data_IF_944947268296
#
_entry.id   IF_944947268296
#
_cell.length_a   1.000
_cell.length_b   1.000
_cell.length_c   1.000
_cell.angle_alpha   90.00
_cell.angle_beta   90.00
_cell.angle_gamma   90.00
#
_symmetry.space_group_name_H-M   'P 1'
#
loop_
_entity.id
_entity.type
_entity.pdbx_description
1 polymer ?
#
# COMPACT_ATOMS: atom_id res chain seq x y z
N UNK A 1 -13.15 -20.10 68.99
CA UNK A 1 -12.50 -21.05 68.85
C UNK A 1 -13.61 -21.75 67.32
N UNK A 2 -13.20 -22.59 66.44
CA UNK A 2 -13.18 -22.82 65.16
C UNK A 2 -13.94 -24.30 64.77
N UNK A 3 -14.26 -24.84 64.04
CA UNK A 3 -13.62 -24.98 62.39
C UNK A 3 -14.46 -24.33 60.92
N UNK A 4 -13.99 -24.19 60.24
CA UNK A 4 -12.65 -25.03 59.84
C UNK A 4 -13.08 -25.70 58.21
N UNK A 5 -13.28 -25.23 56.96
CA UNK A 5 -13.04 -26.14 55.57
C UNK A 5 -13.24 -27.27 55.19
N UNK A 6 -14.68 -27.22 53.99
CA UNK A 6 -13.89 -27.80 52.90
C UNK A 6 -14.79 -27.23 51.44
N UNK A 7 -13.85 -27.27 50.45
CA UNK A 7 -14.14 -27.53 49.15
C UNK A 7 -15.67 -28.14 48.65
N UNK A 8 -15.98 -27.09 47.24
CA UNK A 8 -16.34 -27.71 46.26
C UNK A 8 -16.52 -26.75 44.90
N UNK A 9 -15.73 -27.25 44.13
CA UNK A 9 -15.27 -25.87 42.28
C UNK A 9 -16.65 -26.73 41.84
N UNK A 10 -18.02 -26.74 41.94
CA UNK A 10 -19.35 -27.03 41.52
C UNK A 10 -19.52 -26.54 40.27
N UNK A 11 -20.30 -24.98 40.84
CA UNK A 11 -21.04 -24.14 39.74
C UNK A 11 -21.17 -23.59 38.50
N UNK A 12 -19.04 -23.77 38.01
CA UNK A 12 -18.46 -23.16 37.35
C UNK A 12 -19.40 -24.00 35.53
N UNK A 13 -18.64 -25.67 36.03
CA UNK A 13 -18.74 -26.55 35.21
C UNK A 13 -20.33 -26.55 34.34
N UNK A 14 -21.20 -26.68 35.95
CA UNK A 14 -22.89 -27.32 35.52
C UNK A 14 -23.38 -25.91 34.49
N UNK A 15 -22.76 -24.81 34.75
CA UNK A 15 -23.68 -23.52 33.68
C UNK A 15 -22.74 -23.72 32.50
N UNK A 16 -21.87 -24.01 32.24
CA UNK A 16 -21.27 -24.04 31.04
C UNK A 16 -21.96 -25.59 30.26
N UNK A 17 -22.01 -26.40 31.02
CA UNK A 17 -22.95 -28.22 30.30
C UNK A 17 -24.37 -27.65 30.01
N UNK A 18 -24.85 -26.78 30.93
CA UNK A 18 -26.04 -26.31 30.47
C UNK A 18 -26.40 -25.80 29.51
N UNK A 19 -25.50 -24.43 29.28
CA UNK A 19 -25.76 -23.65 27.93
C UNK A 19 -25.02 -23.91 26.78
N UNK A 20 -24.15 -25.33 26.61
CA UNK A 20 -23.78 -25.75 25.74
C UNK A 20 -24.76 -27.17 25.37
N UNK A 21 -25.44 -27.51 26.07
CA UNK A 21 -26.48 -28.64 26.11
C UNK A 21 -28.15 -27.45 25.38
N UNK A 22 -28.18 -26.50 25.37
CA UNK A 22 -29.09 -25.92 24.74
C UNK A 22 -28.74 -25.49 23.62
N UNK A 23 -27.30 -24.87 23.13
CA UNK A 23 -26.85 -24.48 21.97
C UNK A 23 -26.90 -25.59 20.91
N UNK A 24 -26.28 -26.41 21.61
CA UNK A 24 -26.57 -28.37 20.65
C UNK A 24 -28.09 -28.59 20.19
N UNK A 25 -28.99 -28.18 21.28
CA UNK A 25 -30.56 -28.44 21.01
C UNK A 25 -31.17 -27.52 20.01
N UNK A 26 -30.75 -25.87 19.81
CA UNK A 26 -31.34 -25.24 19.06
C UNK A 26 -30.52 -25.40 17.65
N UNK A 27 -29.09 -25.94 17.54
CA UNK A 27 -28.40 -26.43 16.63
C UNK A 27 -29.26 -27.64 15.81
N UNK A 28 -29.31 -28.50 16.51
CA UNK A 28 -30.18 -29.36 16.24
C UNK A 28 -31.61 -29.23 15.57
N UNK A 29 -32.66 -28.69 16.32
CA UNK A 29 -33.87 -28.18 15.72
C UNK A 29 -33.78 -27.10 14.56
N UNK A 30 -32.93 -26.36 14.07
CA UNK A 30 -32.28 -25.57 12.77
C UNK A 30 -31.99 -26.63 12.29
N UNK A 31 -31.23 -27.54 12.25
CA UNK A 31 -30.82 -28.68 10.84
C UNK A 31 -32.14 -29.31 11.13
N UNK A 32 -32.74 -30.09 11.99
CA UNK A 32 -33.98 -30.55 11.76
C UNK A 32 -35.00 -29.62 10.95
N UNK A 33 -35.66 -28.82 11.08
CA UNK A 33 -36.29 -27.64 10.28
C UNK A 33 -35.38 -27.18 8.77
N UNK A 34 -34.33 -27.31 8.59
CA UNK A 34 -33.88 -26.54 7.34
C UNK A 34 -34.04 -28.49 6.55
N UNK A 35 -33.42 -29.66 6.83
CA UNK A 35 -33.69 -30.90 6.22
C UNK A 35 -34.92 -30.77 5.95
N UNK A 36 -36.36 -30.88 7.04
CA UNK A 36 -37.43 -31.08 6.53
C UNK A 36 -38.00 -30.34 5.30
N UNK A 37 -37.41 -28.58 5.50
CA UNK A 37 -38.12 -27.70 4.34
C UNK A 37 -37.21 -28.12 3.13
N UNK A 38 -36.34 -28.89 3.41
CA UNK A 38 -35.18 -29.21 1.68
C UNK A 38 -36.04 -30.45 1.49
N UNK A 39 -36.54 -31.10 1.97
CA UNK A 39 -37.35 -32.36 1.77
C UNK A 39 -38.85 -32.02 1.66
N UNK A 40 -39.18 -31.37 1.98
CA UNK A 40 -40.56 -30.85 1.20
C UNK A 40 -40.50 -29.72 0.25
N UNK A 41 -39.46 -29.29 0.03
CA UNK A 41 -38.79 -28.68 -1.51
C UNK A 41 -38.95 -29.49 -3.20
N UNK A 42 -38.61 -30.25 -2.26
CA UNK A 42 -38.36 -31.43 -3.46
C UNK A 42 -39.17 -32.37 -4.03
N UNK A 43 -39.54 -33.05 -2.73
CA UNK A 43 -41.54 -33.72 -2.58
C UNK A 43 -42.30 -33.06 -3.51
N UNK A 44 -42.81 -31.76 -3.08
CA UNK A 44 -43.67 -30.93 -3.80
C UNK A 44 -43.65 -30.80 -4.66
N UNK A 45 -42.40 -29.70 -5.08
CA UNK A 45 -42.16 -28.89 -6.30
C UNK A 45 -41.44 -29.77 -7.40
N UNK A 46 -40.39 -30.33 -7.06
CA UNK A 46 -39.98 -31.48 -8.01
C UNK A 46 -40.55 -32.18 -9.36
N UNK A 47 -41.80 -32.79 -8.65
CA UNK A 47 -42.20 -33.59 -10.10
C UNK A 47 -43.00 -32.15 -11.22
N UNK A 48 -43.42 -31.01 -10.67
CA UNK A 48 -43.50 -30.48 -11.29
C UNK A 48 -42.98 -29.25 -11.98
N UNK A 49 -41.70 -29.28 -11.71
CA UNK A 49 -40.94 -28.80 -12.30
C UNK A 49 -40.06 -29.59 -13.15
N UNK A 50 -40.21 -31.22 -13.18
CA UNK A 50 -39.71 -32.19 -13.85
C UNK A 50 -40.48 -31.90 -15.42
N UNK A 51 -42.10 -31.96 -15.23
CA UNK A 51 -42.83 -32.03 -16.12
C UNK A 51 -43.06 -30.67 -16.51
N UNK A 52 -42.52 -29.43 -16.26
CA UNK A 52 -42.23 -28.64 -17.21
C UNK A 52 -41.10 -28.39 -17.84
N UNK A 53 -40.17 -29.18 -17.56
CA UNK A 53 -38.50 -29.04 -18.25
C UNK A 53 -38.89 -29.97 -19.29
N UNK A 54 -39.90 -31.14 -19.26
CA UNK A 54 -40.00 -32.19 -20.01
C UNK A 54 -40.93 -31.31 -21.27
N UNK A 55 -42.04 -30.50 -20.91
CA UNK A 55 -42.75 -29.42 -21.87
C UNK A 55 -41.62 -28.81 -22.83
N UNK A 56 -40.67 -27.70 -21.80
CA UNK A 56 -40.09 -26.79 -22.61
C UNK A 56 -38.99 -27.35 -23.39
N UNK A 57 -38.37 -28.70 -22.85
CA UNK A 57 -36.85 -29.21 -24.12
C UNK A 57 -37.86 -30.31 -24.95
N UNK A 58 -39.47 -30.60 -24.92
CA UNK A 58 -40.01 -30.81 -26.22
C UNK A 58 -39.35 -32.53 -26.35
N UNK A 59 -38.52 -32.70 -27.89
CA UNK A 59 -37.95 -33.65 -28.36
C UNK A 59 -36.52 -33.71 -27.89
N UNK A 60 -35.59 -32.70 -27.81
CA UNK A 60 -34.88 -32.74 -26.84
C UNK A 60 -34.39 -33.10 -25.53
N UNK A 61 -33.66 -33.94 -24.90
CA UNK A 61 -33.37 -34.59 -23.62
C UNK A 61 -33.28 -33.77 -22.37
N UNK A 62 -33.63 -33.48 -22.05
CA UNK A 62 -33.53 -33.10 -20.61
C UNK A 62 -32.02 -32.99 -20.11
N UNK A 63 -31.23 -31.86 -20.71
CA UNK A 63 -29.82 -32.10 -19.79
C UNK A 63 -29.47 -32.08 -18.68
N UNK A 64 -28.71 -33.52 -18.25
CA UNK A 64 -28.74 -33.88 -16.65
C UNK A 64 -28.38 -32.69 -15.63
N UNK A 65 -28.67 -32.86 -14.69
CA UNK A 65 -28.85 -31.72 -13.72
C UNK A 65 -28.74 -32.35 -12.08
N UNK A 66 -27.63 -31.61 -11.25
CA UNK A 66 -27.96 -31.91 -9.89
C UNK A 66 -29.50 -31.62 -9.60
N UNK A 67 -30.10 -32.68 -9.00
CA UNK A 67 -31.57 -32.51 -8.02
C UNK A 67 -31.02 -31.91 -6.35
N UNK A 68 -30.84 -31.16 -6.25
CA UNK A 68 -30.96 -30.40 -5.13
C UNK A 68 -31.65 -29.53 -4.46
N UNK A 69 -31.57 -29.03 -3.57
CA UNK A 69 -33.26 -28.43 -2.84
C UNK A 69 -32.65 -26.58 -3.57
N UNK A 70 -32.11 -26.45 -4.11
CA UNK A 70 -31.23 -25.17 -4.31
C UNK A 70 -32.00 -24.90 -5.97
N UNK A 71 -31.57 -26.19 -6.76
CA UNK A 71 -31.26 -26.31 -7.79
C UNK A 71 -33.15 -26.37 -8.24
N UNK A 72 -33.71 -26.75 -7.20
CA UNK A 72 -35.17 -26.87 -7.80
C UNK A 72 -36.06 -25.65 -7.38
N UNK A 73 -35.68 -25.19 -6.02
CA UNK A 73 -36.27 -23.80 -5.56
C UNK A 73 -35.92 -22.79 -6.78
N UNK A 74 -34.31 -22.74 -7.77
CA UNK A 74 -34.18 -22.15 -8.62
C UNK A 74 -35.00 -22.01 -10.10
N UNK A 75 -35.24 -23.69 -10.46
CA UNK A 75 -35.87 -24.15 -11.84
C UNK A 75 -37.73 -23.77 -11.20
N UNK A 76 -37.96 -24.06 -10.23
CA UNK A 76 -39.48 -23.87 -9.96
C UNK A 76 -39.60 -21.82 -9.88
N UNK A 77 -38.67 -20.98 -9.60
CA UNK A 77 -38.64 -19.82 -10.09
C UNK A 77 -38.71 -19.49 -11.17
N UNK A 78 -37.93 -20.14 -12.02
CA UNK A 78 -37.61 -19.95 -13.39
C UNK A 78 -38.91 -20.39 -14.12
N UNK A 79 -39.74 -21.23 -13.56
CA UNK A 79 -40.58 -21.68 -14.16
C UNK A 79 -41.99 -21.11 -13.98
N UNK A 80 -41.86 -20.50 -12.80
CA UNK A 80 -43.22 -19.35 -12.63
C UNK A 80 -42.62 -18.31 -13.03
N UNK A 81 -41.41 -18.05 -13.46
CA UNK A 81 -41.48 -16.66 -14.17
C UNK A 81 -41.89 -16.84 -15.77
N UNK A 82 -41.21 -18.05 -16.42
CA UNK A 82 -41.62 -18.10 -17.73
C UNK A 82 -42.91 -18.19 -17.81
N UNK A 83 -43.67 -19.21 -17.37
CA UNK A 83 -45.11 -19.39 -17.45
C UNK A 83 -46.09 -17.85 -16.96
N UNK A 84 -45.29 -16.85 -16.42
CA UNK A 84 -46.04 -15.57 -16.33
C UNK A 84 -45.43 -14.63 -17.87
N UNK A 85 -44.16 -14.85 -18.56
CA UNK A 85 -43.91 -14.47 -19.30
C UNK A 85 -44.80 -14.77 -20.57
N UNK A 86 -44.66 -16.22 -20.86
CA UNK A 86 -45.34 -17.09 -21.60
C UNK A 86 -46.98 -16.10 -21.73
N UNK A 87 -48.21 -16.80 -20.83
CA UNK A 87 -49.07 -15.70 -20.78
C UNK A 87 -49.69 -14.10 -21.28
N UNK A 88 -48.21 -13.33 -20.88
CA UNK A 88 -48.16 -12.02 -20.98
C UNK A 88 -47.94 -12.19 -22.86
N UNK A 89 -46.29 -12.73 -23.44
CA UNK A 89 -46.41 -13.28 -25.07
C UNK A 89 -48.02 -13.51 -25.93
N UNK A 90 -48.39 -14.82 -24.61
CA UNK A 90 -49.71 -15.05 -26.10
C UNK A 90 -50.95 -13.73 -25.61
N UNK A 91 -50.90 -13.02 -24.53
CA UNK A 91 -51.89 -11.73 -25.43
C UNK A 91 -51.35 -11.05 -26.50
N UNK A 92 -50.05 -10.70 -26.05
CA UNK A 92 -49.74 -9.79 -27.69
C UNK A 92 -49.79 -10.90 -28.51
N UNK A 93 -49.36 -12.22 -28.76
CA UNK A 93 -49.80 -12.92 -29.93
C UNK A 93 -51.39 -12.33 -30.52
N UNK A 94 -51.94 -12.87 -29.72
CA UNK A 94 -53.90 -12.85 -29.86
C UNK A 94 -53.86 -11.08 -30.30
N UNK A 95 -53.85 -10.20 -29.18
CA UNK A 95 -53.84 -8.62 -30.04
C UNK A 95 -53.31 -8.53 -31.11
N UNK A 96 -52.16 -8.59 -31.26
CA UNK A 96 -51.39 -8.82 -32.73
C UNK A 96 -52.45 -9.91 -33.96
N UNK A 97 -52.68 -10.77 -33.99
CA UNK A 97 -53.71 -11.81 -34.12
C UNK A 97 -54.85 -10.94 -34.65
N UNK A 98 -55.68 -10.65 -33.44
CA UNK A 98 -56.67 -9.43 -33.88
C UNK A 98 -57.11 -7.84 -34.47
N UNK A 99 -55.91 -7.40 -34.85
CA UNK A 99 -55.50 -6.19 -34.87
C UNK A 99 -55.17 -6.04 -36.34
N UNK A 100 -54.27 -7.99 -36.78
CA UNK A 100 -54.09 -7.98 -38.46
C UNK A 100 -55.41 -8.60 -38.71
N UNK A 101 -56.31 -9.19 -38.35
CA UNK A 101 -57.50 -9.35 -38.52
C UNK A 101 -58.48 -8.34 -38.93
N UNK A 102 -58.42 -7.22 -38.24
CA UNK A 102 -59.41 -5.48 -38.32
C UNK A 102 -58.77 -4.74 -39.17
N UNK A 103 -57.39 -4.71 -39.59
CA UNK A 103 -56.99 -4.29 -40.55
C UNK A 103 -57.16 -4.97 -42.23
N UNK A 104 -57.20 -6.42 -42.12
CA UNK A 104 -57.51 -6.83 -43.58
C UNK A 104 -58.86 -7.15 -43.82
N UNK A 105 -60.08 -6.40 -42.96
CA UNK A 105 -61.32 -6.43 -43.41
C UNK A 105 -61.40 -5.32 -43.72
N UNK A 106 -60.68 -4.22 -42.92
CA UNK A 106 -61.01 -2.28 -43.08
C UNK A 106 -60.48 -2.06 -44.47
N UNK A 107 -59.22 -3.30 -44.98
CA UNK A 107 -58.40 -3.17 -46.06
C UNK A 107 -59.44 -3.45 -47.12
N UNK A 108 -60.11 -4.32 -47.31
CA UNK A 108 -61.19 -5.05 -48.17
C UNK A 108 -62.59 -4.06 -48.02
N UNK A 109 -62.64 -3.66 -47.09
CA UNK A 109 -63.95 -2.87 -47.21
C UNK A 109 -63.73 -1.42 -47.91
N UNK A 110 -62.65 -0.73 -47.69
CA UNK A 110 -61.80 0.43 -48.08
C UNK A 110 -61.94 -0.21 -49.68
N UNK A 111 -60.97 -0.92 -49.98
CA UNK A 111 -61.09 -1.71 -51.33
C UNK A 111 -61.95 -1.83 -51.97
N UNK A 112 -63.41 -2.36 -52.01
CA UNK A 112 -64.31 -2.39 -51.82
C UNK A 112 -65.21 -0.72 -52.27
N UNK A 113 -65.38 0.06 -51.65
CA UNK A 113 -66.26 1.87 -51.56
C UNK A 113 -64.70 2.05 -52.15
N UNK A 114 -63.59 1.89 -52.75
CA UNK A 114 -62.99 2.43 -54.28
C UNK A 114 -62.85 2.25 -55.51
N UNK A 115 -63.10 0.73 -55.21
CA UNK A 115 -64.07 0.09 -56.76
C UNK A 115 -65.09 0.48 -57.26
N UNK A 116 -65.82 0.90 -56.37
CA UNK A 116 -67.21 1.41 -56.67
C UNK A 116 -67.63 2.39 -57.41
N UNK A 117 -66.38 3.47 -57.00
CA UNK A 117 -66.21 4.51 -57.41
C UNK A 117 -65.17 4.67 -58.35
N UNK A 118 -64.67 3.75 -59.14
CA UNK A 118 -63.33 3.77 -59.99
C UNK A 118 -62.27 3.86 -59.93
N UNK A 119 -61.58 3.81 -58.50
CA UNK A 119 -60.66 4.87 -57.84
C UNK A 119 -60.19 3.30 -57.63
N UNK A 120 -59.78 2.12 -58.41
CA UNK A 120 -59.10 1.08 -58.14
C UNK A 120 -57.46 0.93 -58.48
N UNK A 121 -56.70 0.41 -57.33
CA UNK A 121 -55.19 0.36 -57.82
C UNK A 121 -55.04 -0.20 -59.15
N UNK A 122 -55.81 -0.56 -60.35
CA UNK A 122 -55.58 -1.23 -61.53
C UNK A 122 -56.11 -0.04 -62.41
N UNK A 123 -56.56 0.72 -61.66
CA UNK A 123 -57.33 1.93 -62.40
C UNK A 123 -56.21 2.99 -62.75
N UNK A 124 -55.03 2.73 -61.67
CA UNK A 124 -53.77 4.46 -62.13
C UNK A 124 -53.31 4.12 -62.99
N UNK A 125 -52.46 5.13 -63.16
CA UNK A 125 -51.43 5.39 -64.56
C UNK A 125 -50.15 4.30 -63.76
N UNK A 126 -48.80 3.80 -64.69
CA UNK A 126 -47.61 3.58 -63.83
C UNK A 126 -46.90 4.23 -62.78
N UNK A 127 -47.22 5.90 -63.36
CA UNK A 127 -46.49 6.80 -62.69
C UNK A 127 -47.31 6.88 -61.62
N UNK A 128 -48.93 6.74 -61.53
CA UNK A 128 -49.59 6.78 -59.91
C UNK A 128 -49.37 5.35 -59.29
N UNK A 129 -49.14 4.20 -59.51
CA UNK A 129 -48.90 3.18 -58.77
C UNK A 129 -47.41 3.32 -58.47
N UNK A 130 -46.52 3.90 -58.84
CA UNK A 130 -45.23 3.74 -58.04
C UNK A 130 -44.86 4.91 -57.06
N UNK A 131 -45.94 6.06 -57.12
CA UNK A 131 -45.87 7.34 -56.50
C UNK A 131 -46.50 6.61 -55.17
N UNK A 132 -48.27 5.92 -55.07
CA UNK A 132 -48.46 5.28 -54.21
C UNK A 132 -47.61 3.97 -53.29
N UNK A 133 -46.79 3.16 -54.63
CA UNK A 133 -46.24 2.19 -53.72
C UNK A 133 -44.79 3.01 -52.72
N UNK A 134 -44.22 3.97 -53.64
CA UNK A 134 -43.29 4.31 -53.01
C UNK A 134 -43.74 5.14 -51.01
N UNK A 135 -45.15 5.72 -51.63
CA UNK A 135 -45.81 6.75 -50.36
C UNK A 135 -45.86 5.48 -49.35
N UNK A 136 -46.45 4.40 -49.46
CA UNK A 136 -46.83 3.15 -48.75
C UNK A 136 -45.60 2.79 -48.00
N UNK A 137 -44.50 2.67 -49.03
CA UNK A 137 -43.34 2.23 -48.61
C UNK A 137 -42.51 3.04 -47.82
N UNK A 138 -42.79 4.59 -47.85
CA UNK A 138 -41.94 5.39 -47.35
C UNK A 138 -42.47 5.24 -45.79
N UNK A 139 -44.23 5.37 -45.49
CA UNK A 139 -44.86 5.49 -44.39
C UNK A 139 -44.65 3.68 -43.30
N UNK A 140 -44.46 2.38 -44.09
CA UNK A 140 -44.12 1.34 -43.63
C UNK A 140 -42.42 1.58 -42.89
N UNK A 141 -41.58 2.09 -43.73
CA UNK A 141 -39.97 2.48 -43.16
C UNK A 141 -40.29 2.92 -42.06
N UNK A 142 -40.99 4.51 -41.98
CA UNK A 142 -40.97 5.61 -41.13
C UNK A 142 -41.90 4.76 -39.87
N UNK A 143 -42.13 3.81 -40.07
CA UNK A 143 -43.34 3.60 -39.27
C UNK A 143 -44.26 4.17 -38.79
N UNK A 144 -44.91 5.02 -39.53
CA UNK A 144 -46.14 6.19 -39.07
C UNK A 144 -47.41 5.78 -39.57
N UNK A 145 -48.41 5.87 -38.93
CA UNK A 145 -50.09 5.37 -39.04
C UNK A 145 -50.83 5.65 -40.34
N UNK A 146 -49.91 6.37 -41.28
CA UNK A 146 -51.22 7.16 -42.02
C UNK A 146 -49.67 7.77 -43.24
N UNK A 147 -50.04 7.88 -44.13
CA UNK A 147 -49.26 8.16 -45.38
C UNK A 147 -49.52 10.19 -45.56
N UNK A 148 -49.94 10.54 -44.09
CA UNK A 148 -49.91 12.55 -44.23
C UNK A 148 -49.01 13.13 -44.21
N UNK A 149 -48.74 13.97 -45.12
CA UNK A 149 -47.64 15.04 -45.08
C UNK A 149 -47.26 15.40 -43.77
N UNK A 150 -47.88 15.36 -42.79
CA UNK A 150 -47.43 15.70 -41.24
C UNK A 150 -46.97 14.51 -40.63
N UNK A 151 -47.54 13.72 -40.70
CA UNK A 151 -46.87 12.25 -40.49
C UNK A 151 -45.49 11.77 -40.90
N UNK A 152 -45.54 11.78 -41.75
CA UNK A 152 -44.29 11.65 -42.55
C UNK A 152 -43.15 12.94 -42.34
N UNK A 153 -43.18 13.85 -42.49
CA UNK A 153 -42.29 14.97 -41.92
C UNK A 153 -42.17 14.72 -40.33
N UNK A 154 -43.05 15.04 -39.40
CA UNK A 154 -42.41 14.48 -38.09
C UNK A 154 -41.80 13.29 -38.17
N UNK A 155 -42.02 12.32 -38.44
CA UNK A 155 -40.93 11.04 -38.87
C UNK A 155 -40.08 11.59 -39.38
N UNK A 156 -39.50 11.78 -40.33
CA UNK A 156 -38.13 12.38 -40.80
C UNK A 156 -37.81 13.69 -40.22
N UNK A 157 -38.22 14.34 -39.52
CA UNK A 157 -37.59 14.91 -38.15
C UNK A 157 -37.08 14.54 -37.39
N UNK A 158 -37.90 13.28 -36.60
CA UNK A 158 -37.46 12.53 -35.98
C UNK A 158 -36.08 11.81 -35.86
N UNK A 159 -35.87 11.33 -36.93
CA UNK A 159 -34.83 10.52 -37.76
C UNK A 159 -33.30 11.14 -37.66
N UNK A 160 -34.25 12.74 -38.31
CA UNK A 160 -33.02 13.75 -38.42
C UNK A 160 -31.99 14.03 -37.24
N UNK A 161 -33.32 14.04 -36.11
CA UNK A 161 -32.84 14.53 -35.13
C UNK A 161 -32.13 13.23 -34.40
N UNK A 162 -32.75 12.17 -34.07
CA UNK A 162 -31.79 10.98 -33.56
C UNK A 162 -30.37 10.39 -33.84
N UNK A 163 -30.34 10.73 -35.67
CA UNK A 163 -29.16 10.76 -36.29
C UNK A 163 -28.16 12.24 -35.98
N UNK A 164 -29.03 12.88 -35.62
CA UNK A 164 -27.76 14.06 -35.33
C UNK A 164 -27.19 14.00 -33.81
N UNK A 165 -28.26 13.60 -32.70
CA UNK A 165 -27.72 12.94 -31.81
C UNK A 165 -26.69 11.90 -31.36
N UNK A 166 -26.51 10.98 -32.01
CA UNK A 166 -25.83 9.22 -32.47
C UNK A 166 -24.52 10.03 -32.69
N UNK A 167 -24.94 11.27 -33.72
CA UNK A 167 -23.46 11.76 -34.43
C UNK A 167 -23.01 12.39 -33.10
N UNK A 168 -23.14 13.32 -32.42
CA UNK A 168 -22.50 13.68 -31.50
C UNK A 168 -21.87 12.92 -30.03
N UNK A 169 -22.84 12.39 -29.89
CA UNK A 169 -22.46 10.99 -28.99
C UNK A 169 -20.96 10.67 -29.69
N UNK A 170 -21.18 9.92 -31.03
CA UNK A 170 -19.96 9.24 -31.53
C UNK A 170 -18.79 10.40 -31.29
N UNK A 171 -19.10 11.45 -32.00
CA UNK A 171 -17.63 12.67 -31.57
C UNK A 171 -17.21 12.75 -30.45
N UNK A 172 -17.84 12.63 -29.19
CA UNK A 172 -17.53 12.83 -27.92
C UNK A 172 -17.24 11.48 -27.41
N UNK A 173 -17.44 10.07 -27.94
CA UNK A 173 -16.83 8.57 -27.54
C UNK A 173 -15.60 8.98 -28.44
N UNK A 174 -15.47 9.53 -30.05
CA UNK A 174 -14.04 9.49 -30.46
C UNK A 174 -13.16 10.38 -29.54
N UNK A 175 -13.08 11.52 -29.20
CA UNK A 175 -12.25 12.64 -28.44
C UNK A 175 -11.95 11.68 -27.30
N UNK A 176 -12.76 11.19 -26.81
CA UNK A 176 -12.25 10.50 -25.12
C UNK A 176 -11.64 9.13 -25.57
N UNK A 177 -12.23 8.49 -26.65
CA UNK A 177 -10.96 7.38 -26.77
C UNK A 177 -9.57 8.14 -27.45
N UNK A 178 -9.53 8.89 -28.32
CA UNK A 178 -8.35 9.34 -28.44
C UNK A 178 -7.29 9.92 -27.23
N UNK A 179 -8.12 9.97 -26.17
CA UNK A 179 -7.44 10.97 -25.43
C UNK A 179 -6.74 9.61 -24.21
N UNK A 180 -7.20 8.34 -24.39
CA UNK A 180 -7.63 7.77 -23.32
C UNK A 180 -6.32 6.63 -24.28
N UNK A 181 -6.27 6.89 -25.64
CA UNK A 181 -5.08 5.95 -26.09
C UNK A 181 -4.23 6.41 -25.99
N UNK A 182 -3.94 7.95 -26.34
CA UNK A 182 -2.67 8.58 -25.85
C UNK A 182 -2.66 8.47 -24.35
N UNK A 183 -2.59 8.47 -23.15
CA UNK A 183 -2.78 7.95 -21.87
C UNK A 183 -2.35 6.86 -21.90
N UNK A 184 -2.83 5.47 -22.66
CA UNK A 184 -2.45 4.38 -22.71
C UNK A 184 -1.46 4.32 -23.15
N UNK A 185 -0.68 4.82 -24.33
CA UNK A 185 0.62 5.01 -25.25
C UNK A 185 1.53 5.45 -24.37
N UNK A 186 1.81 6.79 -22.96
CA UNK A 186 2.29 7.27 -22.23
C UNK A 186 2.58 6.18 -21.35
N UNK A 187 1.80 5.60 -20.79
CA UNK A 187 1.85 5.08 -20.02
C UNK A 187 2.82 3.48 -19.95
N UNK A 188 2.21 3.16 -21.36
CA UNK A 188 3.15 2.14 -21.72
C UNK A 188 4.36 2.30 -21.89
N UNK A 189 5.22 3.79 -22.29
CA UNK A 189 6.02 3.92 -22.33
C UNK A 189 6.94 4.19 -20.93
N UNK A 190 6.64 4.89 -20.35
CA UNK A 190 6.72 5.00 -19.02
C UNK A 190 7.31 2.92 -18.25
N UNK A 191 6.10 2.36 -18.32
CA UNK A 191 6.56 1.04 -18.05
C UNK A 191 7.48 0.30 -18.43
N UNK A 192 7.44 0.62 -20.13
CA UNK A 192 8.86 0.12 -20.64
C UNK A 192 10.38 0.96 -19.81
N UNK A 193 10.19 1.93 -19.68
CA UNK A 193 11.19 2.79 -19.08
C UNK A 193 11.79 2.39 -17.77
N UNK A 194 10.43 2.03 -17.02
CA UNK A 194 10.35 1.83 -15.45
C UNK A 194 11.21 0.07 -15.37
N UNK A 195 10.89 -0.74 -16.77
CA UNK A 195 11.50 -2.10 -16.38
C UNK A 195 12.66 -2.50 -17.29
N UNK A 196 13.48 -1.23 -18.09
CA UNK A 196 15.05 -0.94 -18.36
C UNK A 196 15.85 -0.49 -16.99
N UNK A 197 15.11 0.33 -16.20
CA UNK A 197 15.97 1.06 -15.34
C UNK A 197 16.09 -0.40 -14.02
N UNK A 198 14.91 -1.16 -13.90
CA UNK A 198 14.68 -1.73 -12.92
C UNK A 198 15.66 -3.01 -13.18
N UNK A 199 15.92 -3.20 -14.66
CA UNK A 199 16.90 -4.47 -15.51
C UNK A 199 18.50 -3.56 -14.93
N UNK A 200 18.71 -2.50 -15.08
CA UNK A 200 20.08 -1.81 -15.06
C UNK A 200 20.29 -1.74 -13.74
N UNK A 201 19.44 -1.24 -12.57
CA UNK A 201 19.72 -1.66 -11.05
C UNK A 201 19.98 -3.12 -10.72
N UNK A 202 19.24 -3.72 -10.91
CA UNK A 202 19.64 -4.99 -10.67
C UNK A 202 20.64 -5.88 -11.35
N UNK A 203 21.38 -5.61 -12.31
CA UNK A 203 22.79 -5.42 -12.88
C UNK A 203 23.97 -4.92 -12.26
N UNK A 204 23.63 -3.46 -11.66
CA UNK A 204 24.35 -3.06 -10.95
C UNK A 204 24.67 -3.45 -9.19
N UNK A 205 23.34 -4.19 -8.67
CA UNK A 205 23.31 -4.54 -7.50
C UNK A 205 24.41 -5.91 -7.59
N UNK A 206 24.37 -6.72 -8.89
CA UNK A 206 24.71 -7.95 -9.10
C UNK A 206 26.05 -7.91 -8.75
N UNK A 207 26.51 -6.70 -9.43
CA UNK A 207 28.21 -6.25 -9.24
C UNK A 207 28.61 -5.88 -8.36
N UNK A 208 27.52 -5.12 -7.79
CA UNK A 208 28.34 -4.42 -5.95
C UNK A 208 28.23 -5.66 -5.04
N UNK A 209 27.10 -6.95 -5.32
CA UNK A 209 27.47 -8.08 -4.11
C UNK A 209 28.82 -8.41 -4.06
N UNK A 210 29.49 -8.87 -5.38
CA UNK A 210 30.67 -9.55 -4.66
C UNK A 210 31.49 -8.78 -3.79
N UNK A 211 31.66 -7.29 -4.54
CA UNK A 211 32.46 -6.04 -3.22
C UNK A 211 31.93 -5.63 -2.16
N UNK A 212 30.36 -5.75 -1.97
CA UNK A 212 30.23 -6.00 -0.34
C UNK A 212 30.50 -6.89 0.58
N UNK A 213 30.29 -8.63 -0.13
CA UNK A 213 30.69 -9.55 -0.09
C UNK A 213 32.70 -9.11 1.00
N UNK A 214 33.16 -9.06 -0.41
CA UNK A 214 34.58 -8.83 -0.03
C UNK A 214 34.77 -8.03 1.29
N UNK A 215 34.09 -6.80 1.09
CA UNK A 215 34.04 -5.95 2.45
C UNK A 215 33.28 -6.63 4.03
N UNK A 216 32.92 -7.34 4.18
CA UNK A 216 32.26 -7.87 4.82
C UNK A 216 33.30 -8.98 5.55
N UNK A 217 33.88 -9.83 4.57
CA UNK A 217 35.17 -10.87 5.01
C UNK A 217 35.94 -10.09 5.62
N UNK A 218 36.53 -9.02 5.08
CA UNK A 218 37.37 -8.16 5.33
C UNK A 218 37.14 -7.14 6.88
N UNK A 219 35.62 -7.04 7.13
CA UNK A 219 35.13 -5.91 8.12
C UNK A 219 35.21 -7.19 9.53
N UNK A 220 34.96 -8.44 9.13
CA UNK A 220 34.95 -9.68 9.93
C UNK A 220 36.10 -10.07 10.67
N UNK A 221 37.23 -10.21 9.81
CA UNK A 221 38.50 -10.27 9.83
C UNK A 221 39.51 -9.18 11.25
N UNK A 222 39.12 -7.89 11.01
CA UNK A 222 39.39 -6.97 11.48
C UNK A 222 38.78 -6.96 12.75
N UNK A 223 37.72 -7.19 12.87
CA UNK A 223 36.64 -7.24 14.29
C UNK A 223 37.24 -8.36 14.91
N UNK A 224 37.97 -9.35 14.36
CA UNK A 224 38.39 -10.83 15.27
C UNK A 224 39.79 -10.04 15.79
N UNK A 225 41.03 -9.89 14.98
CA UNK A 225 42.09 -8.52 15.11
C UNK A 225 41.60 -8.08 16.12
N UNK A 226 41.20 -6.88 16.62
CA UNK A 226 40.80 -6.24 17.60
C UNK A 226 39.94 -7.08 18.47
N UNK A 227 39.71 -7.86 18.74
CA UNK A 227 39.27 -8.72 20.38
C UNK A 227 40.54 -9.11 20.62
N UNK A 228 41.11 -9.75 19.41
CA UNK A 228 42.73 -10.70 20.09
C UNK A 228 43.74 -9.51 20.48
N UNK A 229 43.87 -8.02 20.21
CA UNK A 229 44.47 -7.15 20.46
C UNK A 229 43.97 -6.70 21.89
N UNK A 230 42.46 -6.54 21.92
CA UNK A 230 41.52 -5.84 23.05
C UNK A 230 42.16 -7.55 24.34
N UNK A 231 42.06 -8.42 24.05
CA UNK A 231 42.61 -9.65 24.80
C UNK A 231 44.39 -9.47 25.08
N UNK A 232 44.85 -8.97 24.43
CA UNK A 232 46.82 -9.19 24.80
C UNK A 232 46.84 -7.87 25.66
N UNK A 233 45.87 -6.80 25.51
CA UNK A 233 46.28 -5.40 26.13
C UNK A 233 45.97 -5.71 27.51
N UNK A 234 44.77 -6.34 27.37
CA UNK A 234 44.18 -6.80 29.00
C UNK A 234 45.29 -7.97 29.72
N UNK A 235 45.58 -8.98 29.02
CA UNK A 235 46.56 -9.83 29.64
C UNK A 235 47.89 -8.48 30.10
N UNK A 236 48.72 -8.04 29.23
CA UNK A 236 49.08 -7.50 29.67
C UNK A 236 49.53 -6.01 30.76
N UNK A 237 48.32 -5.73 30.68
CA UNK A 237 47.74 -4.96 32.22
C UNK A 237 47.37 -5.24 33.27
N UNK A 238 47.31 -6.71 33.22
CA UNK A 238 47.14 -7.52 34.26
C UNK A 238 48.68 -7.98 34.69
N UNK A 239 49.51 -8.21 33.75
CA UNK A 239 51.14 -8.23 33.96
C UNK A 239 51.92 -7.42 34.59
N UNK A 240 51.43 -6.41 33.93
CA UNK A 240 51.57 -5.22 34.87
C UNK A 240 51.53 -4.49 35.90
N UNK A 241 50.27 -4.91 36.21
CA UNK A 241 49.38 -5.06 37.40
C UNK A 241 50.03 -5.60 38.87
N UNK A 242 50.23 -7.06 38.29
CA UNK A 242 50.97 -7.96 38.75
C UNK A 242 52.31 -8.08 39.16
N UNK A 243 53.62 -7.08 38.58
CA UNK A 243 54.61 -7.13 38.51
C UNK A 243 54.90 -5.95 39.82
N UNK A 244 53.99 -5.23 40.16
CA UNK A 244 54.31 -4.47 41.63
C UNK A 244 54.41 -2.52 40.78
N UNK A 245 54.14 -2.66 39.72
CA UNK A 245 55.05 -1.31 39.04
C UNK A 245 54.08 -0.29 39.22
N UNK A 246 54.60 0.68 40.52
CA UNK A 246 53.79 1.75 41.11
C UNK A 246 53.98 3.11 39.55
N UNK A 247 52.94 3.43 39.72
CA UNK A 247 53.08 4.91 39.29
C UNK A 247 54.02 5.79 38.71
N UNK A 248 54.44 5.73 40.24
CA UNK A 248 56.15 6.28 40.74
C UNK A 248 57.18 6.18 39.81
N UNK A 249 57.43 5.43 39.22
CA UNK A 249 58.30 4.62 38.18
C UNK A 249 58.06 5.38 36.89
N UNK A 250 56.87 5.87 36.28
CA UNK A 250 56.83 6.02 35.04
C UNK A 250 57.81 7.28 34.37
N UNK A 251 58.37 6.95 33.02
CA UNK A 251 59.26 8.31 32.58
C UNK A 251 58.89 9.57 32.88
N UNK A 252 57.49 10.34 32.79
CA UNK A 252 57.28 11.28 32.84
C UNK A 252 57.28 11.48 34.44
N UNK A 253 57.00 10.54 35.39
CA UNK A 253 56.70 10.79 36.70
C UNK A 253 58.65 10.84 37.32
N UNK A 254 59.48 10.53 36.87
CA UNK A 254 60.35 9.98 36.97
C UNK A 254 61.13 11.86 36.49
N UNK A 255 60.82 11.85 35.04
CA UNK A 255 61.55 13.51 34.88
C UNK A 255 61.20 14.41 35.70
N UNK A 256 59.80 14.56 36.14
CA UNK A 256 59.51 15.67 36.79
C UNK A 256 59.83 15.34 38.47
N UNK A 257 60.17 14.08 38.61
CA UNK A 257 61.12 14.38 40.20
C UNK A 257 62.57 14.40 40.35
N UNK A 258 62.89 14.40 39.00
CA UNK A 258 64.83 14.71 38.74
C UNK A 258 64.37 16.41 38.56
N UNK A 259 63.79 16.81 37.48
CA UNK A 259 63.75 18.42 37.66
C UNK A 259 63.25 19.18 39.07
N UNK A 260 62.52 18.47 40.00
CA UNK A 260 62.34 18.92 41.28
C UNK A 260 63.15 18.55 41.92
N UNK A 261 64.41 17.75 41.94
CA UNK A 261 65.50 17.20 42.53
C UNK A 261 66.95 18.64 41.95
N UNK A 262 67.08 18.64 41.09
CA UNK A 262 68.04 19.54 40.45
C UNK A 262 67.56 21.14 40.89
N UNK A 263 66.24 21.75 40.70
CA UNK A 263 65.87 22.89 41.20
C UNK A 263 66.15 23.02 42.95
N UNK A 264 65.97 21.60 43.45
CA UNK A 264 66.01 21.90 45.23
C UNK A 264 67.61 22.01 45.26
N UNK A 265 68.51 21.63 44.47
CA UNK A 265 69.77 21.31 44.62
C UNK A 265 70.54 22.61 44.10
N UNK A 266 70.24 23.40 43.12
CA UNK A 266 70.29 24.41 42.56
C UNK A 266 70.22 25.61 43.84
N UNK A 267 69.03 25.79 44.56
CA UNK A 267 68.45 26.68 45.73
C UNK A 267 69.46 26.13 47.20
N UNK A 268 69.54 24.74 47.46
CA UNK A 268 70.70 24.29 48.72
C UNK A 268 71.92 24.90 48.21
N UNK A 269 72.73 24.93 46.89
CA UNK A 269 73.86 25.42 46.45
C UNK A 269 74.15 26.99 46.60
N UNK A 270 72.53 27.76 46.05
CA UNK A 270 72.49 29.61 46.25
C UNK A 270 72.78 29.48 47.90
N UNK A 271 71.96 29.28 48.75
CA UNK A 271 71.80 28.88 50.22
C UNK A 271 73.33 28.72 50.70
N UNK A 272 74.08 27.69 50.27
CA UNK A 272 75.71 27.08 50.65
C UNK A 272 76.36 27.99 50.87
N UNK A 273 76.28 28.90 49.22
CA UNK A 273 77.14 29.88 49.01
C UNK A 273 76.73 31.58 49.78
N UNK A 274 75.84 31.80 49.86
CA UNK A 274 75.42 32.87 50.95
C UNK A 274 75.76 32.43 52.42
N UNK A 275 75.07 31.09 53.21
CA UNK A 275 76.12 31.07 54.24
C UNK A 275 77.72 31.01 54.13
N UNK A 276 78.35 30.07 53.39
CA UNK A 276 79.46 30.37 53.50
C UNK A 276 80.21 31.93 53.15
N UNK A 277 79.26 32.72 52.68
CA UNK A 277 79.59 34.16 52.78
C UNK A 277 79.02 34.75 54.00
N UNK A 278 78.14 34.32 54.85
CA UNK A 278 78.21 34.58 56.20
C UNK A 278 79.13 34.33 57.22
N UNK A 279 79.86 33.18 57.07
CA UNK A 279 80.75 32.56 58.08
C UNK A 279 82.27 32.70 57.57
N UNK A 280 82.19 33.26 56.69
CA UNK A 280 83.88 34.40 56.18
C UNK A 280 83.85 35.98 57.80
N UNK A 281 82.51 36.16 57.66
CA UNK A 281 82.18 37.56 58.75
C UNK A 281 83.03 37.08 59.90
N UNK A 282 83.64 37.85 60.83
CA UNK A 282 84.19 38.01 62.06
C UNK A 282 82.91 38.04 63.31
N UNK A 283 82.64 37.41 64.19
CA UNK A 283 81.54 37.01 65.12
C UNK A 283 81.13 38.66 65.76
N UNK A 284 82.23 39.69 65.83
CA UNK A 284 82.07 41.04 66.46
C UNK A 284 81.11 42.34 65.22
N UNK A 285 80.34 43.03 65.86
CA UNK A 285 79.59 43.26 64.70
C UNK A 285 80.10 44.96 64.62
N UNK A 286 81.02 45.04 65.44
CA UNK A 286 81.91 46.58 64.93
C UNK A 286 82.58 46.17 63.71
N UNK A 287 83.54 45.15 64.13
CA UNK A 287 84.56 44.61 63.06
C UNK A 287 84.44 43.69 61.90
N UNK A 288 82.88 43.07 61.77
CA UNK A 288 82.27 42.91 60.28
C UNK A 288 81.74 43.93 59.75
N UNK A 289 81.97 45.62 59.71
CA UNK A 289 81.42 46.41 59.48
C UNK A 289 82.50 47.15 58.70
N UNK A 290 83.98 46.83 59.33
CA UNK A 290 85.18 47.45 58.80
C UNK A 290 85.53 46.35 57.59
N UNK A 291 85.74 45.09 57.95
CA UNK A 291 85.97 44.13 57.17
C UNK A 291 84.50 44.02 55.70
N UNK A 292 83.78 44.74 55.76
CA UNK A 292 82.52 44.55 54.30
C UNK A 292 82.90 45.83 54.08
N UNK A 293 83.53 47.27 54.90
CA UNK A 293 83.66 48.54 54.39
C UNK A 293 85.01 48.55 53.07
N UNK A 294 85.68 47.51 53.69
CA UNK A 294 87.52 46.89 53.18
C UNK A 294 86.92 46.08 52.06
N UNK A 295 86.19 45.08 51.71
CA UNK A 295 86.29 44.33 50.69
C UNK A 295 85.14 45.13 49.62
N UNK A 296 84.39 46.07 49.77
CA UNK A 296 83.44 46.88 49.54
C UNK A 296 84.58 48.06 48.65
N UNK A 297 85.25 48.79 48.95
CA UNK A 297 86.67 49.03 48.32
C UNK A 297 87.56 48.26 47.67
N UNK A 298 87.73 47.09 48.32
CA UNK A 298 88.50 45.80 47.26
C UNK A 298 87.64 45.84 46.24
N UNK A 299 86.23 45.46 46.42
CA UNK A 299 85.63 45.24 44.62
C UNK A 299 85.46 46.53 43.98
N UNK A 300 85.07 47.93 44.56
CA UNK A 300 84.81 49.35 43.79
C UNK A 300 86.82 49.38 43.40
N UNK A 301 87.66 48.64 43.43
CA UNK A 301 89.26 48.80 43.17
C UNK A 301 89.23 47.96 42.02
N UNK A 302 88.21 46.56 41.71
CA UNK A 302 88.50 45.84 40.80
C UNK A 302 87.37 45.99 39.59
N UNK A 303 86.33 46.41 40.22
CA UNK A 303 85.27 46.91 39.28
C UNK A 303 84.83 48.85 39.70
N UNK A 304 85.54 49.59 38.66
CA UNK A 304 85.16 50.90 38.80
C UNK A 304 83.64 51.12 38.76
N UNK A 305 83.53 51.46 39.40
CA UNK A 305 82.06 52.86 39.56
C UNK A 305 80.85 52.18 40.40
N UNK A 306 80.28 53.00 41.64
CA UNK A 306 79.09 52.97 41.99
C UNK A 306 77.71 51.88 41.33
N UNK A 307 76.88 51.22 42.14
CA UNK A 307 75.56 50.73 41.49
C UNK A 307 74.76 51.51 41.50
N UNK A 308 74.51 52.28 40.53
CA UNK A 308 73.06 52.69 40.06
C UNK A 308 71.96 51.83 40.07
N UNK A 309 71.42 51.73 40.91
CA UNK A 309 69.41 51.21 41.24
C UNK A 309 69.28 50.32 40.26
N UNK A 310 69.08 48.98 40.11
CA UNK A 310 68.12 48.23 39.46
C UNK A 310 66.81 48.53 39.34
N UNK A 311 65.88 48.69 38.46
CA UNK A 311 64.50 48.35 38.29
C UNK A 311 63.97 47.86 37.03
N UNK A 312 63.55 46.39 37.32
CA UNK A 312 62.40 46.03 36.13
C UNK A 312 62.74 45.16 35.30
N UNK A 313 62.39 44.21 35.31
CA UNK A 313 61.12 42.88 34.55
C UNK A 313 61.95 42.45 33.32
N UNK A 314 62.17 41.29 33.01
CA UNK A 314 61.20 39.93 33.08
C UNK A 314 61.55 39.25 34.11
#
# INVERSE_FOLDING_TARGET
MPPTSAYTHVPYMRAHVRRSSQLVGRAVAVLIFFTEVEYLLQIHYGPTVCQWLDTVCGTDAVPSYEINPTTVDCLWKLMKRNQKQEKVISFVIDDLRQKAAEYSMEATRIGNVLSNIGLSCGSLSKSGTASLSTLVNMALVLHTKDASDTSLMLAISELYLTRFRQSESQSLEEKVLSELLAKTKTAFLKDSMLKKTLQGLDDDARQQDPEIEKKAKQAAFLRAKSKEYRKVINQLQEKLKSSGVDSTLYHSTLLRRSEELQTSRDKLHSLRAKLDSYQSLPPDLALAKVKVEEARRELVSIFGQDPVYGGGLL
#
